data_IF_517421799170
#
_entry.id   IF_517421799170
#
_cell.length_a   1.000
_cell.length_b   1.000
_cell.length_c   1.000
_cell.angle_alpha   90.00
_cell.angle_beta   90.00
_cell.angle_gamma   90.00
#
_symmetry.space_group_name_H-M   'P 1'
#
loop_
_entity.id
_entity.type
_entity.pdbx_description
1 polymer ?
#
# COMPACT_ATOMS: atom_id res chain seq x y z
N UNK A 1 -47.53 -54.92 -4.27
CA UNK A 1 -47.02 -54.10 -2.93
C UNK A 1 -45.48 -53.79 -2.78
N UNK A 2 -44.90 -52.98 -2.78
CA UNK A 2 -45.35 -51.39 -2.54
C UNK A 2 -43.82 -50.61 -2.53
N UNK A 3 -43.17 -49.94 -4.09
CA UNK A 3 -42.15 -49.09 -3.64
C UNK A 3 -41.88 -48.45 -2.50
N UNK A 4 -41.38 -47.88 -1.78
CA UNK A 4 -41.09 -46.62 -1.27
C UNK A 4 -40.20 -45.87 -2.12
N UNK A 5 -40.97 -44.80 -2.35
CA UNK A 5 -40.03 -43.26 -3.14
C UNK A 5 -40.34 -42.54 -1.91
N UNK A 6 -38.88 -42.08 -1.45
CA UNK A 6 -38.52 -40.96 -1.04
C UNK A 6 -37.89 -39.86 -1.63
N UNK A 7 -38.79 -38.83 -1.75
CA UNK A 7 -38.08 -37.47 -1.71
C UNK A 7 -37.55 -36.76 -0.74
N UNK A 8 -36.30 -36.15 -0.96
CA UNK A 8 -35.86 -34.41 -1.44
C UNK A 8 -35.49 -33.57 -0.38
N UNK A 9 -34.10 -33.79 -1.28
CA UNK A 9 -33.56 -32.34 -0.61
C UNK A 9 -33.36 -31.71 0.35
N UNK A 10 -31.70 -30.52 0.61
CA UNK A 10 -31.55 -29.87 -0.02
C UNK A 10 -30.02 -29.37 -0.48
N UNK A 11 -29.41 -29.32 -1.68
CA UNK A 11 -28.35 -28.33 -2.48
C UNK A 11 -27.38 -27.99 -1.24
N UNK A 12 -26.21 -28.18 -1.57
CA UNK A 12 -25.08 -27.25 -0.82
C UNK A 12 -24.85 -25.98 -1.62
N UNK A 13 -25.34 -25.21 -0.69
CA UNK A 13 -24.97 -23.60 -1.15
C UNK A 13 -23.21 -23.28 -1.05
N UNK A 14 -22.74 -23.27 -2.37
CA UNK A 14 -21.70 -22.63 -2.67
C UNK A 14 -21.63 -21.59 -2.97
N UNK A 15 -21.71 -20.74 -2.28
CA UNK A 15 -21.23 -19.36 -2.35
C UNK A 15 -20.25 -19.22 -3.09
N UNK A 16 -20.19 -18.34 -3.83
CA UNK A 16 -18.89 -17.65 -5.09
C UNK A 16 -18.49 -17.22 -4.08
N UNK A 17 -17.08 -17.33 -3.91
CA UNK A 17 -15.64 -16.81 -3.01
C UNK A 17 -15.53 -15.92 -4.66
N UNK A 18 -15.91 -14.71 -4.04
CA UNK A 18 -14.99 -13.68 -4.75
C UNK A 18 -13.94 -13.25 -4.66
N UNK A 19 -12.45 -14.09 -5.07
CA UNK A 19 -11.39 -13.82 -4.74
C UNK A 19 -10.99 -13.06 -6.01
N UNK A 20 -10.92 -12.34 -5.31
CA UNK A 20 -9.94 -11.36 -6.56
C UNK A 20 -8.83 -11.96 -7.30
N UNK A 21 -8.44 -12.68 -8.60
CA UNK A 21 -7.29 -13.32 -8.75
C UNK A 21 -6.08 -12.59 -8.64
N UNK A 22 -5.90 -12.45 -6.66
CA UNK A 22 -3.99 -12.56 -6.93
C UNK A 22 -3.41 -13.12 -7.67
N UNK A 23 -2.48 -12.40 -8.71
CA UNK A 23 -1.62 -12.85 -9.65
C UNK A 23 -0.64 -13.18 -8.97
N UNK A 24 -0.18 -14.29 -9.03
CA UNK A 24 1.00 -14.96 -8.28
C UNK A 24 2.06 -14.20 -8.61
N UNK A 25 3.25 -13.74 -7.97
CA UNK A 25 4.50 -13.32 -8.36
C UNK A 25 5.40 -13.83 -8.07
N UNK A 26 6.25 -13.81 -10.02
CA UNK A 26 7.17 -14.68 -9.90
C UNK A 26 8.06 -14.73 -9.16
N UNK A 27 8.50 -15.51 -7.99
CA UNK A 27 9.80 -15.55 -6.86
C UNK A 27 11.33 -15.44 -7.67
N UNK A 28 11.03 -15.92 -9.12
CA UNK A 28 12.36 -16.00 -9.66
C UNK A 28 12.76 -14.75 -10.07
N UNK A 29 11.67 -13.78 -10.51
CA UNK A 29 12.10 -12.83 -11.09
C UNK A 29 12.33 -11.68 -10.28
N UNK A 30 11.64 -11.83 -8.88
CA UNK A 30 11.77 -10.76 -7.79
C UNK A 30 13.63 -10.87 -7.44
N UNK A 31 13.72 -12.43 -7.48
CA UNK A 31 15.03 -12.66 -6.91
C UNK A 31 16.38 -11.77 -7.87
N UNK A 32 15.97 -11.83 -9.19
CA UNK A 32 16.92 -11.41 -10.33
C UNK A 32 17.45 -9.58 -9.93
N UNK A 33 16.21 -8.90 -9.37
CA UNK A 33 16.59 -7.45 -8.90
C UNK A 33 17.28 -7.59 -7.63
N UNK A 34 17.88 -6.40 -7.46
CA UNK A 34 18.89 -6.24 -5.80
C UNK A 34 17.60 -5.39 -5.12
N UNK A 35 17.76 -5.76 -3.43
CA UNK A 35 17.21 -5.03 -3.15
C UNK A 35 16.97 -3.54 -2.70
N UNK A 36 17.74 -2.76 -3.28
CA UNK A 36 17.94 -1.47 -3.97
C UNK A 36 16.65 -1.19 -4.60
N UNK A 37 16.67 -1.95 -5.71
CA UNK A 37 15.72 -1.87 -7.37
C UNK A 37 14.45 -1.71 -6.49
N UNK A 38 14.64 -3.10 -5.72
CA UNK A 38 13.11 -3.04 -5.48
C UNK A 38 12.38 -2.00 -4.64
N UNK A 39 13.64 -1.81 -3.47
CA UNK A 39 13.10 -0.69 -3.06
C UNK A 39 12.58 0.66 -3.52
N UNK A 40 13.55 0.78 -4.70
CA UNK A 40 13.23 2.07 -5.46
C UNK A 40 12.37 2.18 -6.49
N UNK A 41 11.47 0.79 -6.91
CA UNK A 41 10.80 0.45 -7.55
C UNK A 41 9.48 0.78 -6.43
N UNK A 42 9.49 -0.06 -5.65
CA UNK A 42 8.27 0.42 -4.50
C UNK A 42 8.12 1.77 -4.03
N UNK A 43 9.25 2.75 -4.06
CA UNK A 43 9.07 4.55 -3.84
C UNK A 43 8.67 4.82 -4.91
N UNK A 44 9.15 4.52 -6.11
CA UNK A 44 8.18 4.83 -7.05
C UNK A 44 6.57 4.76 -7.05
N UNK A 45 6.26 3.46 -6.86
CA UNK A 45 5.10 3.44 -6.84
C UNK A 45 3.97 3.95 -5.67
N UNK A 46 4.61 4.16 -5.02
CA UNK A 46 4.57 4.90 -3.62
C UNK A 46 3.87 6.22 -3.52
N UNK A 47 5.38 7.22 -4.52
CA UNK A 47 5.19 8.68 -4.37
C UNK A 47 4.12 8.99 -5.02
N UNK A 48 3.34 10.48 -3.92
CA UNK A 48 2.26 11.07 -4.66
C UNK A 48 2.73 11.76 -5.81
N UNK A 49 2.26 11.46 -7.08
CA UNK A 49 2.18 12.22 -7.98
C UNK A 49 1.93 13.79 -7.58
N UNK A 50 1.83 14.91 -8.23
CA UNK A 50 1.45 16.46 -8.15
C UNK A 50 0.12 16.70 -8.36
N UNK A 51 -0.45 15.87 -9.15
CA UNK A 51 -1.71 15.53 -9.19
C UNK A 51 -2.73 14.92 -8.09
N UNK A 52 -2.66 14.13 -7.68
CA UNK A 52 -2.84 13.19 -6.52
C UNK A 52 -2.90 14.38 -5.04
N UNK A 53 -2.29 15.42 -5.27
CA UNK A 53 -1.75 15.60 -3.71
C UNK A 53 -2.57 16.51 -2.93
N UNK A 54 -3.88 17.10 -3.80
CA UNK A 54 -4.36 17.54 -2.97
C UNK A 54 -5.40 16.25 -2.76
N UNK A 55 -5.79 15.15 -2.85
CA UNK A 55 -6.66 13.84 -2.60
C UNK A 55 -6.16 12.93 -1.32
N UNK A 56 -4.68 13.25 -1.59
CA UNK A 56 -3.69 12.18 -0.86
C UNK A 56 -3.00 12.46 0.06
N UNK A 57 -2.62 13.66 0.13
CA UNK A 57 -1.72 14.66 0.97
C UNK A 57 -2.01 14.62 2.86
N UNK A 58 -3.05 14.23 2.95
CA UNK A 58 -3.99 14.37 4.29
C UNK A 58 -3.95 13.00 4.26
N UNK A 59 -4.07 12.09 3.71
CA UNK A 59 -4.17 10.54 3.96
C UNK A 59 -2.99 9.75 4.64
N UNK A 60 -3.36 9.98 5.90
CA UNK A 60 -2.25 9.27 6.50
C UNK A 60 -1.82 8.30 6.46
N UNK A 61 -2.12 6.91 5.88
CA UNK A 61 -1.85 5.78 5.55
C UNK A 61 -0.95 5.35 4.03
N UNK A 62 -1.33 6.86 3.14
CA UNK A 62 -0.69 6.54 1.88
C UNK A 62 0.54 7.33 2.08
N UNK A 63 0.41 8.87 2.82
CA UNK A 63 1.82 9.69 3.47
C UNK A 63 2.65 8.41 4.35
N UNK A 64 2.36 7.95 5.13
CA UNK A 64 2.84 6.53 6.02
C UNK A 64 3.95 5.47 5.02
N UNK A 65 3.28 5.23 4.23
CA UNK A 65 3.67 4.39 3.28
C UNK A 65 4.66 4.75 2.28
N UNK A 66 4.57 5.92 1.56
CA UNK A 66 5.18 6.57 1.09
C UNK A 66 7.00 7.01 1.75
N UNK A 67 6.66 7.56 3.35
CA UNK A 67 8.23 7.60 3.89
C UNK A 67 8.47 6.19 3.91
N UNK A 68 8.02 5.50 4.31
CA UNK A 68 8.80 4.06 4.97
C UNK A 68 9.15 3.88 3.64
N UNK A 69 8.82 3.76 2.55
CA UNK A 69 9.49 3.01 0.87
C UNK A 69 10.24 3.63 1.12
N UNK A 70 10.42 5.16 1.25
CA UNK A 70 11.47 6.12 0.69
C UNK A 70 12.53 5.83 1.67
N UNK A 71 12.20 5.64 2.97
CA UNK A 71 13.09 5.62 3.89
C UNK A 71 14.02 4.22 3.53
N UNK A 72 13.34 2.85 3.57
CA UNK A 72 13.63 1.71 2.83
C UNK A 72 14.93 1.81 1.70
N UNK A 73 15.25 2.75 0.68
CA UNK A 73 15.68 2.74 0.31
C UNK A 73 17.47 3.78 0.45
N UNK A 74 16.93 4.59 1.10
CA UNK A 74 18.36 5.19 2.39
C UNK A 74 19.11 4.44 3.14
N UNK A 75 17.95 3.40 4.00
CA UNK A 75 18.79 1.76 4.83
C UNK A 75 19.70 0.79 3.71
N UNK A 76 18.87 0.56 2.63
CA UNK A 76 19.45 -0.24 1.95
C UNK A 76 20.91 0.55 1.35
N UNK A 77 20.90 1.54 1.06
CA UNK A 77 22.50 2.53 0.85
C UNK A 77 23.36 2.89 1.65
N UNK A 78 23.22 2.09 2.90
CA UNK A 78 23.62 2.62 4.08
C UNK A 78 23.74 3.95 4.09
N UNK A 79 22.57 4.55 4.42
CA UNK A 79 22.54 6.29 4.66
C UNK A 79 21.21 6.20 5.47
N UNK A 80 22.00 5.89 6.86
CA UNK A 80 20.27 6.12 7.86
C UNK A 80 20.54 7.72 8.41
N UNK A 81 20.88 8.52 8.19
CA UNK A 81 20.94 9.82 8.41
C UNK A 81 19.82 10.52 7.51
N UNK A 82 19.44 9.23 5.68
CA UNK A 82 18.46 10.37 5.61
C UNK A 82 17.38 9.53 5.69
N UNK A 83 17.31 7.99 6.21
CA UNK A 83 16.59 6.86 6.25
C UNK A 83 15.76 7.67 8.01
N UNK A 84 16.32 7.87 8.66
CA UNK A 84 15.54 8.29 10.10
C UNK A 84 14.78 9.80 9.74
N UNK A 85 14.70 10.21 9.36
CA UNK A 85 13.89 11.49 9.73
C UNK A 85 12.30 10.81 8.67
N UNK A 86 12.86 10.09 7.55
CA UNK A 86 11.63 9.41 6.97
C UNK A 86 10.55 8.13 7.95
N UNK A 87 11.60 7.80 8.54
CA UNK A 87 10.89 6.60 9.42
C UNK A 87 9.71 7.48 10.54
N UNK A 88 10.72 8.43 10.78
CA UNK A 88 9.90 9.58 11.69
C UNK A 88 8.23 9.93 11.39
N UNK A 89 8.46 10.48 9.86
CA UNK A 89 7.41 11.53 9.32
C UNK A 89 6.28 9.91 9.08
N UNK A 90 7.12 8.82 8.84
CA UNK A 90 6.11 7.99 8.46
C UNK A 90 5.02 7.30 9.68
N UNK A 91 5.94 7.13 11.00
CA UNK A 91 5.53 7.14 12.17
C UNK A 91 4.47 8.31 12.80
N UNK A 92 5.17 9.54 12.81
CA UNK A 92 4.07 10.57 13.09
C UNK A 92 2.62 10.73 11.92
N UNK A 93 2.64 10.13 10.70
CA UNK A 93 1.84 9.76 9.95
C UNK A 93 0.62 8.97 10.74
N UNK A 94 0.99 8.02 11.00
CA UNK A 94 0.40 6.38 11.64
C UNK A 94 0.05 6.92 13.05
N UNK A 95 0.62 7.65 14.42
CA UNK A 95 0.42 7.98 15.41
C UNK A 95 -0.29 9.11 15.05
N UNK A 96 -0.63 9.75 14.14
CA UNK A 96 -1.29 11.21 14.15
C UNK A 96 -0.67 12.37 14.79
N UNK A 97 0.97 12.67 14.87
CA UNK A 97 0.88 13.40 15.39
C UNK A 97 1.41 14.67 14.53
N UNK A 98 1.36 14.17 13.09
CA UNK A 98 1.69 15.00 11.80
C UNK A 98 0.49 14.85 11.41
N UNK A 99 0.62 16.50 10.63
CA UNK A 99 -0.94 17.03 10.12
C UNK A 99 -0.62 17.23 8.53
N UNK A 100 -1.71 17.24 7.41
CA UNK A 100 -0.74 17.40 6.19
C UNK A 100 -0.59 18.88 6.63
N UNK A 101 0.43 19.92 5.84
CA UNK A 101 1.01 21.28 5.27
C UNK A 101 0.11 21.62 4.86
N UNK A 102 -0.52 22.80 5.15
CA UNK A 102 -1.78 23.53 4.44
C UNK A 102 -0.77 23.97 2.81
N UNK A 103 -2.10 23.89 2.21
CA UNK A 103 -2.02 23.68 0.51
C UNK A 103 -1.25 24.73 -0.09
N UNK A 104 0.09 24.64 -0.84
CA UNK A 104 0.69 26.16 -1.10
C UNK A 104 0.20 26.96 -2.23
N UNK A 105 -0.61 26.39 -2.72
CA UNK A 105 -2.13 27.75 -3.25
C UNK A 105 -2.65 28.83 -2.20
N UNK A 106 -2.56 28.14 -1.18
CA UNK A 106 -3.14 29.17 -0.33
C UNK A 106 -2.37 30.47 0.03
N UNK A 107 -2.02 31.06 -0.72
CA UNK A 107 -1.47 32.01 -0.45
C UNK A 107 -1.39 33.49 -1.61
N UNK A 108 -2.45 33.38 -3.00
CA UNK A 108 -1.86 34.43 -3.71
C UNK A 108 -3.42 34.53 -3.91
N UNK A 109 -4.30 34.88 -2.91
CA UNK A 109 -5.38 36.38 -2.83
C UNK A 109 -5.15 37.10 -1.59
N UNK A 110 -4.33 38.00 -2.18
CA UNK A 110 -4.92 39.38 -1.30
C UNK A 110 -4.56 40.63 -1.95
#
# INVERSE_FOLDING_TARGET
MGTPTSMSVPQSVSQPASSSPQRAVDKSVLKSFSPEELAQALAEQLAISPKDWHSLSSNRAVRAREQAAAALVYMLKDRPEEAIPRLNQAIGWLDRTLKAPPCPSHGKHS
#
